data_IF_063703908090
#
_entry.id   IF_063703908090
#
_cell.length_a   1.000
_cell.length_b   1.000
_cell.length_c   1.000
_cell.angle_alpha   90.00
_cell.angle_beta   90.00
_cell.angle_gamma   90.00
#
_symmetry.space_group_name_H-M   'P 1'
#
loop_
_entity.id
_entity.type
_entity.pdbx_description
1 polymer ?
#
# COMPACT_ATOMS: atom_id res chain seq x y z
N UNK A 1 27.90 6.96 65.16
CA UNK A 1 28.38 6.47 64.42
C UNK A 1 27.57 5.55 63.33
N UNK A 2 26.77 6.12 62.19
CA UNK A 2 26.30 4.96 61.36
C UNK A 2 26.64 5.51 60.16
N UNK A 3 27.63 4.62 59.29
CA UNK A 3 27.93 4.84 58.01
C UNK A 3 26.63 4.17 57.27
N UNK A 4 26.42 5.08 56.29
CA UNK A 4 24.76 4.66 55.38
C UNK A 4 25.75 4.34 54.33
N UNK A 5 26.23 3.41 53.55
CA UNK A 5 26.42 3.34 51.77
C UNK A 5 25.41 3.08 51.00
N UNK A 6 25.00 3.95 50.13
CA UNK A 6 23.54 3.46 48.70
C UNK A 6 24.30 4.30 47.76
N UNK A 7 24.38 2.89 47.29
CA UNK A 7 25.32 3.00 45.57
C UNK A 7 24.23 4.26 44.83
N UNK A 8 25.51 4.60 43.95
CA UNK A 8 24.42 5.60 42.67
C UNK A 8 24.59 4.37 41.41
N UNK A 9 23.15 4.53 41.40
CA UNK A 9 22.84 3.61 40.35
C UNK A 9 23.07 4.99 38.84
N UNK A 10 24.03 4.22 37.99
CA UNK A 10 24.44 5.22 36.74
C UNK A 10 23.47 4.58 35.80
N UNK A 11 22.35 5.11 34.78
CA UNK A 11 21.59 4.31 34.27
C UNK A 11 21.99 5.25 32.98
N UNK A 12 22.62 4.06 32.00
CA UNK A 12 23.29 4.40 30.83
C UNK A 12 21.81 4.61 29.69
N UNK A 13 21.25 5.88 29.17
CA UNK A 13 20.82 5.77 28.51
C UNK A 13 21.68 5.31 26.99
N UNK A 14 21.12 3.97 26.53
CA UNK A 14 21.79 3.99 25.29
C UNK A 14 20.59 4.26 24.55
N UNK A 15 21.16 5.31 23.35
CA UNK A 15 20.77 6.23 22.48
C UNK A 15 20.14 5.06 21.33
N UNK A 16 19.45 4.30 20.91
CA UNK A 16 19.72 3.22 19.84
C UNK A 16 19.68 4.28 18.49
N UNK A 17 20.49 4.35 17.89
CA UNK A 17 20.57 5.04 16.76
C UNK A 17 20.14 4.08 15.69
N UNK A 18 18.78 3.70 15.29
CA UNK A 18 18.47 3.14 13.95
C UNK A 18 18.60 3.81 12.35
N UNK A 19 20.03 4.14 12.28
CA UNK A 19 20.14 4.60 10.87
C UNK A 19 19.49 3.34 9.80
N UNK A 20 18.79 3.77 9.28
CA UNK A 20 17.95 2.67 7.61
C UNK A 20 18.99 2.98 7.03
N UNK A 21 20.18 2.16 6.77
CA UNK A 21 20.98 2.03 5.57
C UNK A 21 20.57 1.08 4.53
N UNK A 22 19.47 1.81 3.54
CA UNK A 22 18.88 0.84 2.28
C UNK A 22 19.89 0.34 1.83
N UNK A 23 20.43 -1.13 2.24
CA UNK A 23 21.15 -2.00 1.34
C UNK A 23 19.95 -2.56 0.40
N UNK A 24 20.05 -1.76 -0.73
CA UNK A 24 19.46 -2.44 -1.99
C UNK A 24 20.10 -3.66 -2.11
N UNK A 25 18.93 -4.60 -1.33
CA UNK A 25 18.86 -6.62 -1.85
C UNK A 25 18.45 -6.56 -2.99
N UNK A 26 19.26 -7.65 -3.86
CA UNK A 26 19.15 -7.76 -5.45
C UNK A 26 17.43 -8.53 -5.15
N UNK A 27 16.91 -7.52 -6.23
CA UNK A 27 15.62 -7.74 -6.57
C UNK A 27 15.23 -9.21 -6.87
N UNK A 28 14.13 -9.91 -6.60
CA UNK A 28 14.13 -11.23 -7.01
C UNK A 28 13.60 -11.11 -8.39
N UNK A 29 13.67 -12.04 -9.55
CA UNK A 29 12.99 -12.05 -10.70
C UNK A 29 11.29 -12.53 -10.39
N UNK A 30 10.39 -11.66 -10.83
CA UNK A 30 8.94 -11.69 -10.48
C UNK A 30 8.79 -13.66 -11.29
N UNK A 31 8.80 -13.82 -12.27
CA UNK A 31 8.78 -15.16 -13.05
C UNK A 31 8.95 -16.22 -12.18
N UNK A 32 9.95 -16.08 -11.25
CA UNK A 32 10.43 -16.83 -9.91
C UNK A 32 9.85 -16.86 -8.69
N UNK A 33 9.38 -15.48 -8.31
CA UNK A 33 8.47 -15.47 -6.86
C UNK A 33 8.40 -13.81 -6.77
N UNK A 34 7.03 -13.91 -7.26
CA UNK A 34 6.22 -12.76 -7.56
C UNK A 34 6.00 -12.20 -6.09
N UNK A 35 5.84 -13.13 -5.35
CA UNK A 35 5.43 -12.82 -3.60
C UNK A 35 6.48 -12.27 -3.42
N UNK A 36 7.65 -12.86 -3.08
CA UNK A 36 9.32 -11.92 -2.41
C UNK A 36 9.23 -10.59 -3.18
N UNK A 37 9.12 -11.04 -4.86
CA UNK A 37 9.25 -9.62 -5.50
C UNK A 37 7.84 -8.36 -4.29
N UNK A 38 6.94 -8.68 -4.71
CA UNK A 38 5.96 -7.57 -4.08
C UNK A 38 6.34 -7.49 -2.82
N UNK A 39 6.84 -8.46 -2.24
CA UNK A 39 7.69 -7.68 -0.30
C UNK A 39 8.63 -7.05 -0.54
N UNK A 40 9.56 -7.04 -1.21
CA UNK A 40 10.51 -6.28 -1.33
C UNK A 40 10.17 -4.70 -1.79
N UNK A 41 9.54 -5.02 -2.50
CA UNK A 41 8.82 -3.39 -3.30
C UNK A 41 8.28 -2.61 -2.66
N UNK A 42 6.95 -3.25 -2.41
CA UNK A 42 6.09 -2.67 -1.30
C UNK A 42 6.01 -2.30 -0.06
N UNK A 43 6.84 -3.35 0.56
CA UNK A 43 7.04 -3.60 1.69
C UNK A 43 8.13 -3.64 2.88
N UNK A 44 9.09 -3.59 1.71
CA UNK A 44 10.45 -3.11 1.85
C UNK A 44 11.04 -4.74 3.14
N UNK A 45 10.15 -5.79 2.42
CA UNK A 45 10.37 -7.10 3.33
C UNK A 45 11.17 -8.20 2.62
N UNK A 46 12.25 -9.07 2.65
CA UNK A 46 13.21 -9.95 2.21
C UNK A 46 12.73 -11.64 2.43
N UNK A 47 12.51 -11.40 4.08
CA UNK A 47 12.30 -12.39 4.77
C UNK A 47 10.69 -12.47 5.75
N UNK A 48 10.25 -13.39 5.61
CA UNK A 48 8.54 -13.38 5.97
C UNK A 48 8.21 -15.10 5.46
N UNK A 49 7.53 -15.49 6.14
CA UNK A 49 6.75 -16.48 6.40
C UNK A 49 5.52 -16.55 5.22
N UNK A 50 5.30 -17.92 5.02
CA UNK A 50 3.64 -17.62 4.35
C UNK A 50 2.53 -17.14 5.21
N UNK A 51 2.39 -17.36 6.48
CA UNK A 51 1.50 -16.73 7.32
C UNK A 51 1.81 -15.43 7.18
N UNK A 52 2.53 -14.26 7.55
CA UNK A 52 2.94 -13.21 7.56
C UNK A 52 2.64 -12.88 6.48
N UNK A 53 3.03 -13.30 4.85
CA UNK A 53 2.20 -12.64 3.91
C UNK A 53 0.20 -12.66 3.64
N UNK A 54 0.23 -13.96 4.28
CA UNK A 54 -1.34 -14.14 4.49
C UNK A 54 -1.90 -13.13 5.11
N UNK A 55 -1.97 -12.77 5.86
CA UNK A 55 -2.29 -11.63 6.92
C UNK A 55 -2.04 -10.56 7.13
N UNK A 56 -0.50 -10.36 6.31
CA UNK A 56 -0.52 -8.91 5.78
C UNK A 56 -1.60 -8.23 4.55
N UNK A 57 -1.61 -9.21 4.01
CA UNK A 57 -2.89 -8.57 2.75
C UNK A 57 -4.67 -9.37 2.83
N UNK A 58 -4.74 -9.70 3.95
CA UNK A 58 -5.84 -10.15 4.70
C UNK A 58 -6.16 -8.67 4.98
N UNK A 59 -6.96 -7.76 4.34
CA UNK A 59 -6.95 -6.47 3.88
C UNK A 59 -8.12 -6.21 5.38
N UNK A 60 -9.20 -7.09 5.26
CA UNK A 60 -10.06 -6.60 6.18
C UNK A 60 -9.93 -7.56 7.62
N UNK A 61 -9.00 -8.40 7.90
CA UNK A 61 -8.81 -9.38 8.77
C UNK A 61 -9.86 -10.14 9.22
N UNK A 62 -10.56 -11.00 7.84
CA UNK A 62 -11.73 -11.77 8.31
C UNK A 62 -10.93 -13.39 8.20
N UNK A 63 -9.89 -13.19 7.87
CA UNK A 63 -9.13 -14.93 7.19
C UNK A 63 -9.10 -15.67 5.90
N UNK A 64 -9.63 -14.70 5.26
CA UNK A 64 -9.85 -15.21 4.24
C UNK A 64 -9.60 -13.81 3.14
N UNK A 65 -8.50 -14.32 1.87
CA UNK A 65 -9.02 -13.91 0.96
C UNK A 65 -9.94 -13.65 -0.80
N UNK A 66 -10.95 -12.13 -0.51
CA UNK A 66 -11.67 -12.33 -1.52
C UNK A 66 -11.12 -11.70 -2.85
N UNK A 67 -11.90 -11.93 -4.16
CA UNK A 67 -11.04 -11.46 -5.62
C UNK A 67 -10.92 -10.04 -5.10
N UNK A 68 -11.60 -8.99 -4.39
CA UNK A 68 -11.42 -7.16 -4.33
C UNK A 68 -9.68 -7.66 -3.17
N UNK A 69 -9.32 -8.57 -2.71
CA UNK A 69 -8.57 -8.44 -1.88
C UNK A 69 -6.95 -8.70 -2.57
N UNK A 70 -7.17 -10.22 -3.32
CA UNK A 70 -6.52 -10.24 -4.93
C UNK A 70 -6.16 -9.22 -5.67
N UNK A 71 -6.91 -8.66 -6.27
CA UNK A 71 -7.19 -7.52 -6.89
C UNK A 71 -6.63 -6.31 -6.40
N UNK A 72 -6.89 -6.12 -4.86
CA UNK A 72 -5.98 -4.88 -4.33
C UNK A 72 -4.13 -5.65 -4.11
N UNK A 73 -4.30 -6.33 -4.06
CA UNK A 73 -2.60 -7.13 -3.41
C UNK A 73 -1.97 -7.10 -4.74
N UNK A 74 -2.63 -7.23 -6.16
CA UNK A 74 -1.68 -7.09 -7.45
C UNK A 74 -2.18 -6.01 -7.62
N UNK A 75 -2.20 -4.88 -7.08
CA UNK A 75 -2.20 -3.39 -7.55
C UNK A 75 -3.19 -2.81 -8.54
N UNK A 76 -4.14 -3.52 -8.61
CA UNK A 76 -4.47 -3.68 -10.29
C UNK A 76 -6.00 -2.80 -10.49
N UNK A 77 -6.04 -1.96 -9.14
CA UNK A 77 -7.38 -0.73 -9.51
C UNK A 77 -6.21 1.07 -9.44
N UNK A 78 -4.24 0.14 -9.37
CA UNK A 78 -3.57 1.66 -9.02
C UNK A 78 -3.85 2.11 -9.94
N UNK A 79 -3.25 3.86 -10.07
CA UNK A 79 -3.80 4.48 -11.53
C UNK A 79 -2.41 4.26 -12.35
N UNK A 80 -1.45 3.70 -12.29
CA UNK A 80 -0.36 3.14 -13.32
C UNK A 80 -1.04 2.27 -14.02
N UNK A 81 -1.91 1.56 -13.64
CA UNK A 81 -2.70 0.25 -14.61
C UNK A 81 -3.90 1.35 -15.16
N UNK A 82 -4.32 2.26 -14.98
CA UNK A 82 -5.75 2.91 -15.27
C UNK A 82 -6.02 2.39 -16.64
N UNK A 83 -4.91 2.32 -18.00
CA UNK A 83 -4.86 2.19 -18.85
C UNK A 83 -5.08 1.01 -19.74
N UNK A 84 -4.74 -0.24 -18.18
CA UNK A 84 -4.57 -1.58 -18.73
C UNK A 84 -6.05 -2.32 -18.88
N UNK A 85 -6.69 -2.84 -19.70
CA UNK A 85 -7.42 -3.76 -20.32
C UNK A 85 -7.70 -4.71 -19.19
N UNK A 86 -10.05 -4.43 -18.65
CA UNK A 86 -10.08 -5.16 -17.52
C UNK A 86 -9.79 -6.27 -17.55
N UNK A 87 -9.77 -7.73 -18.74
CA UNK A 87 -9.89 -9.11 -18.83
C UNK A 87 -8.23 -9.40 -18.39
N UNK A 88 -7.52 -8.37 -19.22
CA UNK A 88 -5.86 -8.75 -18.33
C UNK A 88 -5.97 -8.72 -16.59
N UNK A 89 -6.76 -7.61 -15.95
CA UNK A 89 -6.40 -7.60 -14.73
C UNK A 89 -7.73 -8.48 -14.00
N UNK A 90 -8.31 -8.93 -14.40
CA UNK A 90 -9.50 -10.30 -14.14
C UNK A 90 -8.64 -11.89 -14.75
N UNK A 91 -8.17 -11.54 -15.34
CA UNK A 91 -6.95 -12.55 -15.44
C UNK A 91 -6.01 -13.15 -14.28
N UNK A 92 -5.14 -11.83 -14.14
CA UNK A 92 -4.52 -11.90 -12.82
C UNK A 92 -5.04 -12.92 -11.67
N UNK A 93 -6.30 -12.29 -11.34
CA UNK A 93 -7.33 -12.67 -10.08
C UNK A 93 -7.65 -14.17 -10.52
N UNK A 94 -8.30 -14.54 -11.41
CA UNK A 94 -8.34 -15.47 -11.84
C UNK A 94 -7.55 -16.83 -11.79
N UNK A 95 -6.59 -16.51 -12.41
CA UNK A 95 -5.01 -17.12 -12.24
C UNK A 95 -4.75 -17.66 -10.52
N UNK A 96 -4.44 -16.64 -9.52
CA UNK A 96 -4.62 -17.16 -8.49
C UNK A 96 -5.25 -17.55 -7.92
N UNK A 97 -7.18 -17.78 -7.76
CA UNK A 97 -7.88 -18.18 -7.57
C UNK A 97 -7.54 -19.94 -7.92
N UNK A 98 -7.48 -20.01 -9.29
CA UNK A 98 -7.40 -21.39 -10.14
C UNK A 98 -6.30 -22.32 -9.17
N UNK A 99 -4.85 -21.41 -8.78
CA UNK A 99 -4.19 -21.85 -7.57
C UNK A 99 -4.83 -22.66 -6.26
N UNK A 100 -5.44 -21.02 -5.49
CA UNK A 100 -5.60 -21.61 -4.31
C UNK A 100 -7.09 -21.68 -4.33
N UNK A 101 -8.05 -21.71 -4.66
CA UNK A 101 -9.43 -22.16 -4.09
C UNK A 101 -9.91 -23.32 -5.40
N UNK A 102 -8.84 -24.67 -5.43
CA UNK A 102 -9.46 -25.20 -6.09
C UNK A 102 -11.27 -25.88 -6.59
N UNK A 103 -11.81 -25.47 -5.31
CA UNK A 103 -13.09 -26.13 -4.89
C UNK A 103 -14.05 -24.80 -5.41
N UNK A 104 -13.90 -23.46 -5.91
CA UNK A 104 -14.28 -22.81 -5.90
C UNK A 104 -15.28 -22.21 -5.27
N UNK A 105 -14.81 -21.92 -4.71
CA UNK A 105 -15.94 -21.15 -3.05
C UNK A 105 -15.79 -19.92 -3.46
N UNK A 106 -14.88 -18.71 -4.18
CA UNK A 106 -14.71 -17.81 -4.13
C UNK A 106 -14.20 -16.96 -3.13
N UNK A 107 -13.31 -17.58 -2.39
CA UNK A 107 -12.50 -17.25 -1.74
C UNK A 107 -11.45 -18.25 -1.20
N UNK A 108 -10.05 -17.51 -1.12
CA UNK A 108 -9.09 -18.24 -0.51
C UNK A 108 -8.85 -18.14 1.31
N UNK A 109 -9.41 -19.36 1.65
CA UNK A 109 -8.88 -19.13 3.25
C UNK A 109 -7.54 -19.46 3.05
N UNK A 110 -6.78 -18.94 4.59
CA UNK A 110 -5.65 -19.45 5.23
C UNK A 110 -5.33 -20.79 5.05
N UNK A 111 -5.83 -21.82 5.53
CA UNK A 111 -5.42 -23.20 4.90
C UNK A 111 -5.23 -23.50 3.75
N UNK A 112 -6.03 -23.24 2.65
CA UNK A 112 -6.14 -23.23 1.43
C UNK A 112 -4.76 -22.65 0.70
N UNK A 113 -4.49 -21.11 1.26
CA UNK A 113 -3.14 -20.52 0.86
C UNK A 113 -1.85 -21.46 1.18
N UNK A 114 -1.85 -22.08 2.66
CA UNK A 114 -0.55 -22.65 3.64
C UNK A 114 -0.68 -23.66 2.39
N UNK A 115 -1.63 -24.47 2.38
CA UNK A 115 -1.51 -25.90 2.02
C UNK A 115 -0.80 -25.88 0.47
N UNK A 116 -1.08 -24.40 -0.20
CA UNK A 116 -1.02 -24.46 -1.46
C UNK A 116 0.54 -24.30 -1.54
N UNK A 117 1.16 -23.20 -0.80
CA UNK A 117 2.60 -22.94 -0.56
C UNK A 117 2.88 -24.50 -0.36
N UNK A 118 2.86 -25.05 0.18
CA UNK A 118 3.62 -26.22 1.24
C UNK A 118 3.35 -27.01 -0.13
N UNK A 119 2.37 -27.25 -1.21
CA UNK A 119 2.54 -27.85 -2.33
C UNK A 119 3.59 -27.57 -3.62
N UNK A 120 4.02 -26.62 -2.93
CA UNK A 120 4.94 -25.58 -3.90
C UNK A 120 4.32 -24.79 -5.21
N UNK A 121 3.13 -24.23 -4.68
CA UNK A 121 2.25 -23.28 -5.63
C UNK A 121 2.97 -21.84 -5.17
N UNK A 122 2.89 -21.03 -6.12
CA UNK A 122 3.42 -19.43 -6.09
C UNK A 122 2.26 -18.44 -6.35
N UNK A 123 2.05 -17.25 -6.08
CA UNK A 123 1.73 -16.46 -7.17
C UNK A 123 1.92 -16.44 -8.64
N UNK A 124 1.40 -16.01 -9.40
CA UNK A 124 2.28 -15.97 -10.64
C UNK A 124 2.14 -14.58 -10.65
N UNK A 125 3.37 -14.23 -11.75
CA UNK A 125 3.81 -12.80 -12.04
C UNK A 125 2.13 -12.74 -13.24
N UNK A 126 2.10 -11.72 -12.88
CA UNK A 126 0.70 -10.98 -13.97
C UNK A 126 1.18 -10.84 -15.11
N UNK A 127 2.39 -10.03 -14.89
CA UNK A 127 3.47 -8.64 -15.72
C UNK A 127 2.80 -7.64 -15.83
N UNK A 128 2.34 -7.14 -14.73
CA UNK A 128 1.35 -5.92 -14.51
C UNK A 128 2.14 -4.74 -13.64
N UNK A 129 3.58 -5.32 -12.55
CA UNK A 129 4.17 -4.84 -11.68
C UNK A 129 4.17 -5.57 -10.52
N UNK A 130 4.78 -4.78 -9.40
CA UNK A 130 4.80 -4.82 -7.83
C UNK A 130 3.59 -5.32 -6.94
N UNK A 131 2.63 -4.27 -7.92
CA UNK A 131 1.67 -4.58 -7.47
C UNK A 131 1.61 -3.26 -5.99
N UNK A 132 0.94 -2.18 -6.81
CA UNK A 132 1.31 -1.00 -5.56
C UNK A 132 -0.57 -1.21 -5.19
N UNK A 133 -0.55 -1.18 -3.82
CA UNK A 133 -1.74 -1.16 -2.83
C UNK A 133 -1.59 0.01 -1.52
N UNK A 134 -0.74 0.57 -1.67
CA UNK A 134 -0.76 1.93 -0.43
C UNK A 134 -1.77 3.10 -1.39
N UNK A 135 -1.66 3.97 -0.40
CA UNK A 135 -2.24 5.13 -0.49
C UNK A 135 -1.59 5.77 -1.05
N UNK A 136 -1.91 7.08 -1.95
CA UNK A 136 -0.94 7.93 -2.66
C UNK A 136 0.04 8.40 -2.14
N UNK A 137 0.30 8.60 -0.81
CA UNK A 137 1.12 8.79 -0.01
C UNK A 137 2.60 8.35 0.15
N UNK A 138 2.27 7.31 0.43
CA UNK A 138 2.66 5.83 1.06
C UNK A 138 3.53 5.46 -0.39
N UNK A 139 2.64 5.41 -1.50
CA UNK A 139 3.45 4.98 -2.81
C UNK A 139 4.31 6.09 -3.38
N UNK A 140 4.45 7.36 -3.06
CA UNK A 140 5.16 8.26 -3.58
C UNK A 140 6.56 8.27 -1.92
N UNK A 141 5.92 8.21 -1.15
CA UNK A 141 7.06 7.61 -0.27
C UNK A 141 8.16 6.72 -0.47
N UNK A 142 7.63 5.58 -0.63
CA UNK A 142 8.90 4.07 -1.14
C UNK A 142 9.11 4.26 -2.47
N UNK A 143 8.17 4.64 -3.71
CA UNK A 143 8.85 4.16 -4.85
C UNK A 143 9.82 5.54 -5.42
N UNK A 144 9.32 7.00 -4.70
CA UNK A 144 10.08 7.81 -5.45
C UNK A 144 10.91 8.42 -4.32
N UNK A 145 10.45 9.10 -2.75
CA UNK A 145 10.71 9.64 -2.19
C UNK A 145 12.52 9.08 -1.41
N UNK A 146 12.01 7.81 -0.95
CA UNK A 146 13.09 7.17 -0.47
C UNK A 146 14.66 6.07 -1.88
N UNK A 147 14.08 6.51 -3.04
CA UNK A 147 14.79 6.46 -4.34
C UNK A 147 15.73 7.58 -5.03
N UNK A 148 14.89 8.82 -4.50
CA UNK A 148 15.81 10.06 -5.14
C UNK A 148 16.33 11.17 -3.91
N UNK A 149 15.63 10.89 -3.03
CA UNK A 149 15.52 11.90 -1.53
C UNK A 149 16.23 11.16 -0.16
N UNK A 150 16.60 11.96 0.87
CA UNK A 150 16.99 11.24 1.94
C UNK A 150 16.50 12.10 2.92
N UNK A 151 16.92 12.04 4.60
CA UNK A 151 16.58 12.99 5.31
C UNK A 151 16.81 14.10 5.58
N UNK A 152 18.07 14.30 4.53
CA UNK A 152 18.60 15.73 4.39
C UNK A 152 18.23 16.49 2.96
N UNK A 153 17.41 15.64 2.31
CA UNK A 153 16.53 16.84 1.02
C UNK A 153 15.49 17.62 1.88
N UNK A 154 15.74 19.43 0.98
CA UNK A 154 15.25 20.36 1.29
C UNK A 154 13.99 20.26 0.51
N UNK A 155 12.92 21.22 0.69
CA UNK A 155 11.88 21.73 -0.32
C UNK A 155 12.47 22.22 -1.69
N UNK A 156 13.34 22.88 -1.93
CA UNK A 156 14.10 23.07 -3.20
C UNK A 156 14.59 21.84 -3.63
N UNK A 157 14.76 20.80 -3.13
CA UNK A 157 15.48 19.62 -3.96
C UNK A 157 14.02 18.87 -4.68
N UNK A 158 12.94 18.88 -4.09
CA UNK A 158 11.87 18.31 -4.63
C UNK A 158 11.02 18.71 -5.69
N UNK A 159 11.97 18.65 -6.82
CA UNK A 159 11.81 19.31 -8.36
C UNK A 159 11.66 17.76 -9.56
N UNK A 160 11.95 16.92 -8.95
CA UNK A 160 12.05 16.02 -9.96
C UNK A 160 9.66 16.24 -10.75
N UNK A 161 9.38 16.00 -11.98
CA UNK A 161 8.34 15.63 -12.37
C UNK A 161 7.36 15.08 -11.51
N UNK A 162 7.32 14.27 -11.06
CA UNK A 162 6.74 13.04 -9.88
C UNK A 162 6.51 13.88 -8.60
N UNK A 163 7.56 14.64 -8.23
CA UNK A 163 7.26 15.72 -6.72
C UNK A 163 6.57 16.16 -6.97
N UNK A 164 6.63 17.54 -7.99
CA UNK A 164 5.88 18.23 -8.74
C UNK A 164 4.44 18.03 -8.73
N UNK A 165 3.76 16.81 -9.21
CA UNK A 165 2.77 16.19 -9.83
C UNK A 165 1.82 15.39 -8.35
N UNK A 166 2.68 15.20 -7.07
CA UNK A 166 2.47 14.72 -5.96
C UNK A 166 1.54 16.08 -5.01
N UNK A 167 2.41 17.03 -5.23
CA UNK A 167 1.85 17.85 -4.47
C UNK A 167 0.83 19.12 -5.15
N UNK A 168 1.18 18.88 -6.54
CA UNK A 168 -0.02 19.60 -7.35
C UNK A 168 -1.57 18.94 -6.78
N UNK A 169 -1.56 17.60 -6.84
CA UNK A 169 -2.64 16.54 -6.35
C UNK A 169 -3.11 16.66 -4.89
N UNK A 170 -1.89 16.93 -4.17
CA UNK A 170 -2.37 17.44 -2.91
C UNK A 170 -3.30 19.15 -2.81
N UNK A 171 -2.60 19.96 -3.33
CA UNK A 171 -3.20 21.42 -3.90
C UNK A 171 -4.48 21.13 -4.24
N UNK A 172 -4.93 20.37 -5.60
CA UNK A 172 -6.22 20.57 -5.63
C UNK A 172 -7.31 19.66 -4.69
N UNK A 173 -6.65 18.51 -3.72
CA UNK A 173 -7.61 17.78 -2.92
C UNK A 173 -7.43 18.74 -2.01
N UNK A 174 -6.94 19.94 -1.32
CA UNK A 174 -6.98 21.01 -0.58
C UNK A 174 -8.25 21.76 -0.82
N UNK A 175 -8.10 22.48 -2.54
CA UNK A 175 -9.00 22.81 -3.11
C UNK A 175 -10.38 22.45 -3.11
N UNK A 176 -10.61 21.75 -3.33
CA UNK A 176 -11.88 20.52 -3.46
C UNK A 176 -12.33 20.61 -2.21
N UNK A 177 -11.59 20.24 -0.94
CA UNK A 177 -12.09 20.10 0.68
C UNK A 177 -12.37 21.32 1.06
N UNK A 178 -11.81 22.46 0.89
CA UNK A 178 -12.64 23.55 1.31
C UNK A 178 -13.65 24.33 0.61
N UNK A 179 -13.77 24.05 -1.02
CA UNK A 179 -15.02 24.00 -1.24
C UNK A 179 -16.00 23.07 -1.10
N UNK A 180 -15.81 22.18 -0.59
CA UNK A 180 -17.03 20.98 0.37
C UNK A 180 -17.40 21.36 1.48
N UNK A 181 -16.43 22.20 2.28
CA UNK A 181 -16.45 22.63 3.53
C UNK A 181 -17.24 23.98 3.64
N UNK A 182 -16.98 24.64 2.68
CA UNK A 182 -17.78 26.28 2.05
C UNK A 182 -19.32 26.07 1.94
N UNK A 183 -19.55 24.79 1.39
CA UNK A 183 -21.25 24.51 0.69
C UNK A 183 -21.40 23.93 2.03
N UNK A 184 -21.02 22.89 2.54
CA UNK A 184 -21.50 22.30 3.70
C UNK A 184 -21.78 23.40 4.97
N UNK A 185 -21.35 24.43 5.09
CA UNK A 185 -21.27 25.52 5.80
C UNK A 185 -22.56 26.12 5.35
N UNK A 186 -23.44 26.09 4.04
CA UNK A 186 -24.66 26.87 3.45
C UNK A 186 -25.58 25.70 3.67
N UNK A 187 -26.85 26.61 4.62
CA UNK A 187 -27.73 26.11 4.90
C UNK A 187 -28.64 25.47 3.48
N UNK A 188 -28.41 26.43 2.54
CA UNK A 188 -29.12 25.87 0.74
C UNK A 188 -28.30 25.83 0.03
N UNK A 189 -27.69 24.55 -0.53
CA UNK A 189 -26.79 25.11 -1.66
C UNK A 189 -27.81 25.22 -2.98
N UNK A 190 -27.97 26.69 -4.14
CA UNK A 190 -28.85 26.71 -4.34
C UNK A 190 -28.80 25.87 -6.21
N UNK A 191 -27.33 25.60 -6.02
CA UNK A 191 -27.24 24.65 -7.10
C UNK A 191 -27.62 23.24 -7.42
N UNK A 192 -28.16 22.54 -6.12
CA UNK A 192 -28.60 21.70 -6.12
C UNK A 192 -30.14 21.66 -5.72
N UNK A 193 -30.69 22.78 -5.98
CA UNK A 193 -32.18 22.55 -5.95
C UNK A 193 -32.69 22.22 -7.12
N UNK A 194 -33.27 21.06 -7.51
CA UNK A 194 -34.12 20.13 -8.59
C UNK A 194 -34.87 22.01 -9.34
N UNK A 195 -34.77 22.22 -10.29
CA UNK A 195 -34.99 23.01 -11.35
C UNK A 195 -37.28 23.06 -11.22
N UNK A 196 -37.77 22.22 -10.64
CA UNK A 196 -38.56 22.09 -10.52
C UNK A 196 -39.31 23.28 -9.15
N UNK A 197 -38.56 23.67 -8.45
CA UNK A 197 -38.07 24.33 -7.32
C UNK A 197 -37.82 25.77 -7.68
N UNK A 198 -37.03 25.95 -8.25
CA UNK A 198 -36.54 27.27 -8.51
C UNK A 198 -37.58 28.24 -9.04
N UNK A 199 -37.71 29.50 -8.53
CA UNK A 199 -38.54 30.84 -9.09
C UNK A 199 -38.48 30.72 -9.75
N UNK A 200 -39.08 31.02 -11.04
CA UNK A 200 -39.14 31.14 -12.35
C UNK A 200 -38.73 32.72 -12.66
N UNK A 201 -37.56 33.45 -12.74
CA UNK A 201 -37.42 34.58 -12.90
C UNK A 201 -38.20 35.37 -14.09
#
# INVERSE_FOLDING_TARGET
MRVIAAALGLCCLQLVSAHGSHSQEDSVNPADDWALYHMQEEHHISNFDPSSFFSLHDFNNDGSWTADEIRRTYGLDDESLKNTAADLKDKAVLNAFKLFDPTGTGIITRDQWLNGVRAGKKLPDSGLGPGHHGDDEYEYEIHHFEKYHDENTKEEDLIHPEDIAHFRKHDMMEDEAERVLKEQQQNIVEKNIPMKFRKQQ
#
